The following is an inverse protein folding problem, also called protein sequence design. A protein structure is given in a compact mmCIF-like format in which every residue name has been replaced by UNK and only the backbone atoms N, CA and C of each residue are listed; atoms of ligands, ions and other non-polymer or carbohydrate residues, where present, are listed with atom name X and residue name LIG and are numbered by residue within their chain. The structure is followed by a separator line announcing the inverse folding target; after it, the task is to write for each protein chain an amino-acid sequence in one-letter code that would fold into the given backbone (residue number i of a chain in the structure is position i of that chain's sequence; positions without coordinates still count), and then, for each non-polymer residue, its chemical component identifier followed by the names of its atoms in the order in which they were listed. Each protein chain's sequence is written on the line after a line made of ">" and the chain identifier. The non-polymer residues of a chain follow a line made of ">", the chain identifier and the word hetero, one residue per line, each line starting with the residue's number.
data_IF_396050129393
#
_entry.id   IF_396050129393
#
_cell.length_a   1.000
_cell.length_b   1.000
_cell.length_c   1.000
_cell.angle_alpha   90.00
_cell.angle_beta   90.00
_cell.angle_gamma   90.00
#
_symmetry.space_group_name_H-M   'P 1'
#
loop_
_entity.id
_entity.type
_entity.pdbx_description
1 polymer ?
#
# COMPACT_ATOMS: atom_id res chain seq x y z
N UNK A 1 10.55 4.49 1.51
CA UNK A 1 9.92 5.85 2.28
C UNK A 1 9.00 5.66 2.67
N UNK A 2 8.99 6.08 3.99
CA UNK A 2 8.00 5.76 5.47
C UNK A 2 6.53 6.42 4.53
N UNK A 3 5.42 6.05 4.38
CA UNK A 3 4.25 6.22 4.37
C UNK A 3 3.71 7.06 5.61
N UNK A 4 2.88 8.11 5.23
CA UNK A 4 2.68 9.15 6.62
C UNK A 4 1.22 9.53 7.02
N UNK A 5 0.65 9.50 6.12
CA UNK A 5 -1.10 9.21 6.67
C UNK A 5 -1.70 9.15 4.95
N UNK A 6 -3.12 8.62 4.62
CA UNK A 6 -3.46 8.29 3.62
C UNK A 6 -3.73 8.93 2.38
N UNK A 7 -3.53 10.40 2.94
CA UNK A 7 -3.30 10.91 0.92
C UNK A 7 -1.84 10.79 0.90
N UNK A 8 -0.72 10.55 1.74
CA UNK A 8 0.34 10.52 1.23
C UNK A 8 0.84 9.03 0.46
N UNK A 9 -0.20 7.64 1.09
CA UNK A 9 -0.28 6.87 0.24
C UNK A 9 -1.55 6.99 -1.19
N UNK A 10 -1.86 7.68 -0.75
CA UNK A 10 -3.06 7.61 -2.39
C UNK A 10 -1.58 8.43 -3.28
N UNK A 11 -1.07 9.49 -3.08
CA UNK A 11 -0.11 10.28 -3.55
C UNK A 11 0.79 9.44 -4.39
N UNK A 12 1.24 8.03 -3.33
CA UNK A 12 2.65 7.09 -3.43
C UNK A 12 1.78 6.33 -4.57
N UNK A 13 0.78 6.12 -4.06
CA UNK A 13 -0.26 4.60 -5.50
C UNK A 13 -0.58 5.00 -6.47
N UNK A 14 -0.64 6.63 -7.05
CA UNK A 14 -1.05 7.03 -7.72
C UNK A 14 0.29 6.45 -9.48
N UNK A 15 0.15 6.29 -10.24
CA UNK A 15 0.83 5.76 -11.07
C UNK A 15 0.18 6.45 -12.39
N UNK A 16 0.49 7.17 -13.17
CA UNK A 16 0.08 7.42 -14.35
C UNK A 16 -0.20 6.25 -15.30
N UNK A 17 0.73 5.23 -15.05
CA UNK A 17 1.37 4.29 -16.34
C UNK A 17 -0.16 2.90 -15.85
N UNK A 18 -1.05 3.45 -14.46
CA UNK A 18 -1.45 2.30 -14.25
C UNK A 18 -0.91 1.15 -13.75
N UNK A 19 0.23 1.29 -13.23
CA UNK A 19 1.49 0.25 -12.77
C UNK A 19 1.13 -0.22 -11.39
N UNK A 20 1.35 -1.26 -10.92
CA UNK A 20 0.93 -1.31 -8.76
C UNK A 20 3.04 -0.83 -8.66
N UNK A 21 2.37 -0.26 -7.66
CA UNK A 21 3.56 0.09 -6.86
C UNK A 21 4.38 -0.56 -5.40
N UNK A 22 5.19 -0.87 -5.64
CA UNK A 22 5.52 -1.85 -3.94
C UNK A 22 5.70 -1.23 -2.82
N UNK A 23 4.61 -1.82 -1.72
CA UNK A 23 5.05 -1.59 -0.42
C UNK A 23 5.50 -2.42 0.60
N UNK A 24 5.58 -2.20 1.67
CA UNK A 24 5.67 -3.32 2.47
C UNK A 24 5.56 -2.90 3.89
N UNK A 25 4.83 -3.50 4.57
CA UNK A 25 4.06 -3.12 6.08
C UNK A 25 5.36 -4.30 6.84
N UNK A 26 5.97 -3.44 7.99
CA UNK A 26 7.30 -3.89 8.60
C UNK A 26 6.31 -5.00 9.86
N UNK A 27 6.73 -5.70 9.77
CA UNK A 27 5.67 -6.67 10.73
C UNK A 27 7.26 -7.42 12.14
N UNK A 28 6.66 -7.35 13.26
CA UNK A 28 7.97 -7.85 14.50
C UNK A 28 8.66 -7.07 14.43
N UNK A 29 8.36 -5.84 14.44
CA UNK A 29 9.63 -4.98 14.94
C UNK A 29 10.78 -4.63 13.91
N UNK A 30 10.24 -5.15 12.94
CA UNK A 30 11.34 -5.31 11.49
C UNK A 30 12.06 -6.44 11.20
N UNK A 31 11.21 -7.31 11.94
CA UNK A 31 11.91 -8.83 11.82
C UNK A 31 11.55 -9.41 10.27
N UNK A 32 10.91 -8.92 9.97
CA UNK A 32 9.68 -9.69 9.09
C UNK A 32 8.99 -8.26 8.35
N UNK A 33 8.65 -9.16 6.60
CA UNK A 33 7.66 -7.51 6.51
C UNK A 33 6.69 -8.18 5.42
N UNK A 34 5.55 -7.83 5.09
CA UNK A 34 4.69 -8.11 4.56
C UNK A 34 4.48 -7.41 3.41
N UNK A 35 4.93 -7.75 2.35
CA UNK A 35 5.10 -7.18 1.03
C UNK A 35 3.38 -7.03 0.22
N UNK A 36 3.60 -5.96 -0.52
CA UNK A 36 2.04 -5.40 -1.19
C UNK A 36 2.67 -4.99 -2.31
N UNK A 37 1.42 -5.07 -3.62
CA UNK A 37 1.97 -4.03 -4.35
C UNK A 37 0.43 -3.20 -4.38
N UNK A 38 0.18 -1.76 -4.64
CA UNK A 38 -0.90 -0.85 -3.82
C UNK A 38 -0.70 -0.03 -5.13
N UNK A 39 -2.03 0.00 -6.25
CA UNK A 39 -1.96 0.90 -7.06
C UNK A 39 -3.48 1.82 -6.21
N UNK A 40 -3.61 3.21 -6.96
CA UNK A 40 -4.93 3.95 -6.66
C UNK A 40 -5.00 4.30 -7.84
N UNK A 41 -7.17 4.08 -7.81
CA UNK A 41 -7.42 4.50 -9.15
C UNK A 41 -8.77 5.92 -8.74
N UNK A 42 -7.50 7.00 -9.02
CA UNK A 42 -8.76 8.13 -8.95
C UNK A 42 -10.03 8.36 -9.43
N UNK A 43 -10.38 8.10 -10.42
CA UNK A 43 -11.43 7.89 -10.91
C UNK A 43 -12.32 7.25 -10.26
N UNK A 44 -12.44 6.04 -9.57
CA UNK A 44 -13.13 5.68 -8.50
C UNK A 44 -12.95 5.44 -7.07
N UNK A 45 -11.70 5.83 -6.85
CA UNK A 45 -11.64 6.60 -5.51
C UNK A 45 -11.33 5.27 -4.79
N UNK A 46 -10.70 4.15 -5.62
CA UNK A 46 -10.68 2.66 -5.20
C UNK A 46 -9.34 2.66 -4.84
N UNK A 47 -8.99 1.12 -3.84
CA UNK A 47 -7.58 0.81 -4.59
C UNK A 47 -7.47 -0.10 -4.68
N UNK A 48 -6.65 -1.08 -5.51
CA UNK A 48 -6.80 -2.41 -5.80
C UNK A 48 -5.16 -2.80 -4.96
N UNK A 49 -5.23 -4.17 -4.17
CA UNK A 49 -4.31 -4.41 -3.38
C UNK A 49 -3.85 -5.95 -3.63
N UNK A 50 -2.54 -5.88 -4.05
CA UNK A 50 -2.08 -7.58 -4.37
C UNK A 50 -1.53 -7.93 -2.87
N UNK A 51 -1.94 -8.98 -2.16
CA UNK A 51 -0.92 -9.47 -0.92
C UNK A 51 0.19 -10.41 -1.79
N UNK A 52 1.48 -10.65 -1.57
CA UNK A 52 2.70 -11.29 -2.48
C UNK A 52 2.65 -12.29 -1.37
N UNK A 53 2.18 -12.35 -0.36
CA UNK A 53 2.47 -13.67 0.74
C UNK A 53 1.76 -14.97 0.19
N UNK A 54 0.50 -14.46 -0.31
CA UNK A 54 -0.79 -15.77 -0.19
C UNK A 54 -1.35 -15.13 -2.06
N UNK A 55 -0.81 -14.05 -2.94
CA UNK A 55 -0.78 -13.59 -4.35
C UNK A 55 -2.31 -13.12 -4.38
N UNK A 56 -3.23 -12.85 -2.85
CA UNK A 56 -4.70 -12.38 -3.32
C UNK A 56 -5.10 -11.11 -3.70
N UNK A 57 -5.77 -10.66 -4.57
CA UNK A 57 -5.79 -9.97 -4.84
C UNK A 57 -7.52 -8.89 -4.75
N UNK A 58 -7.20 -7.75 -3.79
CA UNK A 58 -8.61 -7.33 -3.41
C UNK A 58 -8.70 -5.52 -4.11
N UNK A 59 -10.17 -5.54 -3.89
CA UNK A 59 -10.17 -3.85 -4.44
C UNK A 59 -11.08 -3.10 -3.24
N UNK A 60 -11.18 -2.29 -3.29
CA UNK A 60 -11.88 -1.75 -1.89
C UNK A 60 -11.59 0.06 -2.24
N UNK A 61 -13.00 0.74 -1.89
CA UNK A 61 -13.23 2.21 -1.85
C UNK A 61 -12.20 3.14 -0.89
N UNK A 62 -12.09 3.81 -1.08
CA UNK A 62 -11.04 4.66 -0.13
C UNK A 62 -11.51 4.80 1.40
N UNK A 63 -13.13 4.54 1.47
CA UNK A 63 -13.55 4.78 2.87
C UNK A 63 -13.57 3.68 3.43
N UNK A 64 -13.75 2.82 2.73
CA UNK A 64 -13.40 0.94 3.46
C UNK A 64 -11.93 0.34 3.72
N UNK A 65 -10.88 1.10 2.81
CA UNK A 65 -9.51 0.66 3.54
C UNK A 65 -9.00 0.34 4.81
N UNK A 66 -9.96 1.31 5.74
CA UNK A 66 -9.55 0.88 6.98
C UNK A 66 -10.48 -0.49 7.82
N UNK A 67 -11.29 -0.84 7.12
CA UNK A 67 -11.97 -1.54 8.17
C UNK A 67 -11.63 -2.66 7.26
N UNK A 68 -11.31 -3.22 6.17
CA UNK A 68 -11.00 -4.17 5.69
C UNK A 68 -9.42 -5.07 5.26
N UNK A 69 -8.80 -3.41 5.41
CA UNK A 69 -6.64 -3.85 5.57
C UNK A 69 -6.56 -3.27 6.80
N UNK A 70 -5.11 -4.15 7.09
CA UNK A 70 -4.42 -3.07 8.47
C UNK A 70 -3.63 -2.08 7.81
N UNK A 71 -3.65 -1.32 6.62
CA UNK A 71 -2.78 -0.13 5.87
C UNK A 71 -2.92 1.12 6.67
N UNK A 72 -4.21 1.11 6.89
CA UNK A 72 -4.47 2.91 8.17
C UNK A 72 -3.90 2.85 9.45
N UNK A 73 -3.77 1.26 10.32
CA UNK A 73 -3.09 1.10 10.94
C UNK A 73 -1.75 0.92 11.26
N UNK A 74 -0.95 0.63 10.02
CA UNK A 74 0.66 0.42 9.66
C UNK A 74 0.93 1.58 9.30
N UNK A 75 0.04 2.23 8.67
CA UNK A 75 0.60 3.83 8.45
C UNK A 75 0.17 4.78 10.04
N UNK A 76 -0.42 4.30 10.66
CA UNK A 76 -0.44 5.03 11.83
C UNK A 76 0.93 4.71 12.80
N UNK A 77 1.13 3.38 12.92
CA UNK A 77 2.26 2.62 13.27
C UNK A 77 3.95 3.06 13.36
N UNK A 78 3.75 3.73 11.81
CA UNK A 78 4.77 4.32 10.97
C UNK A 78 5.58 2.93 10.54
N UNK A 79 4.85 2.09 10.28
CA UNK A 79 5.45 0.80 9.63
C UNK A 79 5.19 0.08 8.33
N UNK A 80 4.08 1.49 7.54
CA UNK A 80 4.29 1.28 6.03
C UNK A 80 4.53 1.87 5.27
N UNK A 81 6.20 1.24 4.29
CA UNK A 81 6.76 1.97 3.32
C UNK A 81 6.82 1.45 2.28
N UNK A 82 6.58 2.60 1.25
CA UNK A 82 7.03 2.42 -0.30
C UNK A 82 8.56 2.01 -0.40
N UNK A 83 8.62 1.00 -1.56
CA UNK A 83 9.52 0.28 -2.03
C UNK A 83 10.49 1.01 -2.62
N UNK A 84 11.87 1.59 -2.94
CA UNK A 84 12.41 2.38 -4.33
C UNK A 84 12.91 0.89 -4.86
N UNK A 85 12.40 0.55 -6.12
CA UNK A 85 13.08 -0.12 -7.49
C UNK A 85 14.52 1.07 -7.87
N UNK A 86 15.17 1.24 -7.34
CA UNK A 86 16.64 1.94 -7.63
C UNK A 86 16.76 1.13 -9.14
N UNK A 87 15.95 2.48 -10.10
CA UNK A 87 17.26 2.30 -11.77
C UNK A 87 18.50 1.76 -11.23
N UNK A 88 18.94 0.29 -11.55
CA UNK A 88 20.35 -0.07 -12.50
C UNK A 88 20.41 0.46 -13.57
#
# INVERSE_FOLDING_TARGET
>A
MLVKNLEHLILLASNPNGDFEDFFVSIAKGFARSSKRILYHPEHEEFSIINEIDESFQEFHVSEIEKHTNLIEAIQQGALFKVYRGSN
#
